data_IF_573489694115
#
_entry.id   IF_573489694115
#
_cell.length_a   1.000
_cell.length_b   1.000
_cell.length_c   1.000
_cell.angle_alpha   90.00
_cell.angle_beta   90.00
_cell.angle_gamma   90.00
#
_symmetry.space_group_name_H-M   'P 1'
#
loop_
_entity.id
_entity.type
_entity.pdbx_description
1 polymer ?
#
# COMPACT_ATOMS: atom_id res chain seq x y z
N UNK A 1 -4.01 26.17 -2.57
CA UNK A 1 -4.37 24.88 -2.34
C UNK A 1 -5.62 24.69 -3.74
N UNK A 2 -4.59 23.91 -4.17
CA UNK A 2 -5.90 23.39 -5.92
C UNK A 2 -6.50 22.33 -4.87
N UNK A 3 -7.64 22.07 -4.75
CA UNK A 3 -8.15 20.44 -4.05
C UNK A 3 -8.18 19.51 -4.57
N UNK A 4 -6.37 19.42 -5.55
CA UNK A 4 -5.94 18.49 -6.38
C UNK A 4 -4.58 18.18 -6.47
N UNK A 5 -4.16 17.29 -7.12
CA UNK A 5 -3.03 16.91 -7.25
C UNK A 5 -2.77 16.01 -8.37
N UNK A 6 -1.89 16.20 -9.04
CA UNK A 6 -1.26 15.09 -10.53
C UNK A 6 -0.35 13.94 -9.79
N UNK A 7 -0.74 13.07 -10.40
CA UNK A 7 -0.23 11.43 -10.14
C UNK A 7 0.13 11.00 -11.09
N UNK A 8 1.68 10.44 -11.34
CA UNK A 8 2.10 9.66 -12.99
C UNK A 8 2.18 8.67 -12.51
N UNK A 9 1.02 8.03 -13.51
CA UNK A 9 1.25 6.45 -13.70
C UNK A 9 2.44 5.87 -14.62
N UNK A 10 2.89 4.96 -14.15
CA UNK A 10 4.40 4.92 -15.37
C UNK A 10 3.94 3.42 -15.33
N UNK A 11 3.41 3.21 -16.49
CA UNK A 11 3.87 1.46 -17.21
C UNK A 11 4.91 1.30 -18.27
N UNK A 12 3.84 1.20 -19.48
CA UNK A 12 4.55 1.42 -20.76
C UNK A 12 5.02 2.71 -21.32
N UNK A 13 4.49 3.69 -20.84
CA UNK A 13 4.88 5.04 -20.67
C UNK A 13 4.10 5.56 -19.34
N UNK A 14 4.81 7.32 -19.54
CA UNK A 14 3.66 7.90 -18.11
C UNK A 14 2.71 8.22 -18.48
N UNK A 15 1.19 8.40 -17.68
CA UNK A 15 0.03 9.00 -18.19
C UNK A 15 0.02 10.19 -16.73
N UNK A 16 -0.61 11.13 -16.94
CA UNK A 16 -0.48 11.83 -15.64
C UNK A 16 -2.12 11.36 -15.74
N UNK A 17 -2.68 11.67 -14.44
CA UNK A 17 -3.98 11.65 -13.91
C UNK A 17 -3.66 12.59 -13.11
N UNK A 18 -5.17 13.47 -13.09
CA UNK A 18 -5.32 14.39 -11.68
C UNK A 18 -6.46 13.62 -10.60
N UNK A 19 -6.03 14.13 -9.61
CA UNK A 19 -6.78 13.51 -8.29
C UNK A 19 -7.00 14.69 -7.60
N UNK A 20 -8.76 14.61 -7.66
CA UNK A 20 -9.69 15.73 -7.31
C UNK A 20 -10.18 15.76 -6.08
N UNK A 21 -10.54 16.73 -5.60
CA UNK A 21 -11.41 16.61 -3.94
C UNK A 21 -10.69 16.16 -2.84
N UNK A 22 -9.62 17.08 -2.79
CA UNK A 22 -8.98 16.04 -1.83
C UNK A 22 -8.24 17.82 -0.90
N UNK A 23 -8.60 17.47 0.16
CA UNK A 23 -7.75 18.26 1.16
C UNK A 23 -6.56 17.98 1.72
N UNK A 24 -5.82 18.83 2.22
CA UNK A 24 -4.69 18.10 3.16
C UNK A 24 -4.67 19.13 4.91
N UNK A 25 -4.35 18.23 5.96
CA UNK A 25 -4.54 19.30 7.43
C UNK A 25 -3.04 18.89 6.98
N UNK A 26 -2.45 20.05 7.75
CA UNK A 26 -0.77 19.94 8.75
C UNK A 26 -1.15 19.71 10.47
N UNK A 27 -0.63 18.46 10.82
CA UNK A 27 -0.90 18.18 11.84
C UNK A 27 -0.34 18.59 13.24
N UNK A 28 0.94 19.66 12.65
CA UNK A 28 1.79 20.26 13.79
C UNK A 28 0.55 21.87 13.58
N UNK A 29 -0.15 21.80 13.06
CA UNK A 29 -0.85 23.08 13.30
C UNK A 29 -2.22 22.70 14.21
N UNK A 30 -2.82 23.04 15.63
CA UNK A 30 -3.61 23.06 16.66
C UNK A 30 -4.44 22.89 16.16
N UNK A 31 -5.04 23.40 15.39
CA UNK A 31 -6.79 24.02 14.89
C UNK A 31 -6.53 22.86 13.89
N UNK A 32 -6.06 22.64 12.59
CA UNK A 32 -6.24 22.06 11.94
C UNK A 32 -6.06 19.95 12.33
N UNK A 33 -5.15 20.55 13.31
CA UNK A 33 -5.04 18.93 14.03
C UNK A 33 -6.74 18.16 14.66
N UNK A 34 -7.29 19.72 15.83
CA UNK A 34 -8.94 19.84 15.97
C UNK A 34 -9.51 19.57 14.68
N UNK A 35 -9.54 19.92 14.06
CA UNK A 35 -10.26 19.57 12.52
C UNK A 35 -10.40 18.20 12.29
N UNK A 36 -9.01 17.85 12.21
CA UNK A 36 -8.91 16.33 12.04
C UNK A 36 -9.99 15.10 12.53
N UNK A 37 -9.43 15.20 14.40
CA UNK A 37 -10.62 14.63 15.18
C UNK A 37 -11.71 14.96 15.42
N UNK A 38 -12.52 16.32 14.44
CA UNK A 38 -13.62 16.41 14.11
C UNK A 38 -14.18 15.47 13.41
N UNK A 39 -13.19 15.43 12.01
CA UNK A 39 -13.36 14.75 10.72
C UNK A 39 -13.84 13.29 11.43
N UNK A 40 -13.04 12.63 11.78
CA UNK A 40 -12.32 11.07 12.14
C UNK A 40 -14.05 10.47 13.08
N UNK A 41 -14.73 11.90 13.93
CA UNK A 41 -15.86 11.38 14.46
C UNK A 41 -17.14 11.50 13.48
N UNK A 42 -16.88 11.81 12.12
CA UNK A 42 -17.76 11.47 11.11
C UNK A 42 -18.02 10.26 10.04
N UNK A 43 -16.43 10.45 9.84
CA UNK A 43 -16.61 9.67 8.08
C UNK A 43 -16.42 8.01 8.63
N UNK A 44 -16.68 6.88 7.76
CA UNK A 44 -17.16 5.97 7.76
C UNK A 44 -15.70 5.26 7.55
N UNK A 45 -14.66 5.46 7.19
CA UNK A 45 -13.39 4.72 7.13
C UNK A 45 -12.24 6.09 7.12
N UNK A 46 -10.90 5.26 7.63
CA UNK A 46 -9.80 5.85 7.30
C UNK A 46 -9.13 4.95 7.28
N UNK A 47 -8.27 5.45 6.17
CA UNK A 47 -6.57 4.75 6.06
C UNK A 47 -5.32 5.13 6.36
N UNK A 48 -4.43 4.47 6.68
CA UNK A 48 -3.03 4.52 7.23
C UNK A 48 -2.16 4.40 6.44
N UNK A 49 -1.24 5.40 6.26
CA UNK A 49 0.17 4.40 5.67
C UNK A 49 1.29 5.43 5.62
N UNK A 50 1.54 5.35 7.00
CA UNK A 50 2.44 6.11 7.93
C UNK A 50 3.58 5.37 7.94
N UNK A 51 4.01 4.10 8.19
CA UNK A 51 5.14 3.29 8.57
C UNK A 51 4.78 3.07 9.94
N UNK A 52 4.53 1.67 10.10
CA UNK A 52 4.49 0.90 11.46
C UNK A 52 4.58 1.83 12.65
N UNK A 53 6.33 2.00 12.73
CA UNK A 53 6.44 2.97 13.80
C UNK A 53 5.65 4.25 14.14
N UNK A 54 4.96 4.74 12.70
CA UNK A 54 4.13 5.75 13.70
C UNK A 54 2.74 5.73 14.11
N UNK A 55 2.53 4.05 14.22
CA UNK A 55 1.15 3.86 14.14
C UNK A 55 0.33 4.10 15.54
N UNK A 56 1.41 4.12 16.74
CA UNK A 56 0.94 4.61 17.53
C UNK A 56 0.66 5.74 18.22
N UNK A 57 1.49 6.52 17.35
CA UNK A 57 1.43 8.19 17.79
C UNK A 57 -0.27 8.77 16.70
N UNK A 58 -0.62 7.74 15.57
CA UNK A 58 -1.50 7.90 14.90
C UNK A 58 -2.90 7.59 15.61
N UNK A 59 -2.40 6.43 16.69
CA UNK A 59 -3.78 5.70 17.13
C UNK A 59 -4.22 6.72 18.56
N UNK A 60 -3.03 7.48 18.96
CA UNK A 60 -3.93 8.75 19.93
C UNK A 60 -4.52 9.66 19.25
N UNK A 61 -4.07 9.73 18.24
CA UNK A 61 -5.09 11.24 17.26
C UNK A 61 -6.16 10.40 17.00
N UNK A 62 -6.61 9.17 16.99
CA UNK A 62 -7.87 8.41 16.18
C UNK A 62 -8.39 8.13 17.13
N UNK A 63 -7.86 7.99 18.66
CA UNK A 63 -8.87 7.50 20.51
C UNK A 63 -9.42 8.64 20.98
N UNK A 64 -8.90 10.10 20.12
CA UNK A 64 -9.84 10.89 20.33
C UNK A 64 -11.14 11.47 19.69
N UNK A 65 -10.84 11.03 18.18
CA UNK A 65 -12.33 11.23 17.18
C UNK A 65 -13.11 10.02 17.44
N UNK A 66 -12.97 8.74 17.95
CA UNK A 66 -13.08 7.73 18.32
C UNK A 66 -14.10 7.86 19.55
N UNK A 67 -13.62 8.59 20.60
CA UNK A 67 -14.51 9.53 21.77
C UNK A 67 -15.86 9.99 21.45
N UNK A 68 -15.74 11.00 20.45
CA UNK A 68 -16.42 12.26 19.87
C UNK A 68 -17.11 11.54 18.92
N UNK A 69 -16.64 10.14 18.52
CA UNK A 69 -18.21 9.36 17.57
C UNK A 69 -19.12 8.95 18.51
N UNK A 70 -18.56 8.07 19.84
CA UNK A 70 -19.63 7.60 20.55
C UNK A 70 -20.48 7.95 20.89
N UNK A 71 -19.98 9.23 21.59
CA UNK A 71 -21.08 10.45 21.90
C UNK A 71 -22.62 10.44 21.19
N UNK A 72 -22.18 10.58 19.63
CA UNK A 72 -23.09 11.11 18.33
C UNK A 72 -23.62 9.95 17.88
N UNK A 73 -23.37 8.85 17.96
CA UNK A 73 -23.97 7.74 16.99
C UNK A 73 -23.31 6.19 17.02
N UNK A 74 -24.23 5.10 16.65
CA UNK A 74 -23.25 3.74 16.49
C UNK A 74 -22.47 3.33 15.40
N UNK A 75 -22.98 4.57 14.26
CA UNK A 75 -22.22 3.82 12.69
C UNK A 75 -20.73 3.13 12.78
N UNK A 76 -20.63 1.98 12.53
CA UNK A 76 -19.28 1.27 12.19
C UNK A 76 -18.27 2.65 11.86
N UNK A 77 -16.85 2.60 12.19
CA UNK A 77 -16.01 3.20 11.90
C UNK A 77 -15.10 1.98 11.47
N UNK A 78 -14.20 2.03 10.08
CA UNK A 78 -13.53 1.28 9.70
C UNK A 78 -12.14 1.66 9.53
N UNK A 79 -11.27 1.00 9.90
CA UNK A 79 -9.69 1.54 10.09
C UNK A 79 -8.70 1.12 9.14
N UNK A 80 -8.53 1.00 8.04
CA UNK A 80 -7.22 0.04 7.56
C UNK A 80 -5.97 0.66 7.13
N UNK A 81 -5.48 -0.07 8.04
CA UNK A 81 -3.80 -0.10 7.93
C UNK A 81 -3.36 -0.49 6.63
N UNK A 82 -2.88 0.71 6.17
CA UNK A 82 -2.33 0.29 4.67
C UNK A 82 -1.10 -0.30 4.81
N UNK A 83 -0.16 -0.19 5.94
CA UNK A 83 1.41 -0.07 6.15
C UNK A 83 1.64 -1.73 5.20
N UNK A 84 2.79 -1.58 5.12
CA UNK A 84 3.73 -2.97 4.86
C UNK A 84 3.80 -3.49 5.59
N UNK A 85 3.27 -4.59 5.98
CA UNK A 85 3.41 -5.39 7.24
C UNK A 85 2.57 -6.88 8.05
N UNK A 86 2.88 -7.59 8.78
CA UNK A 86 1.84 -8.80 9.25
C UNK A 86 1.18 -8.21 10.36
N UNK A 87 0.41 -8.44 10.65
CA UNK A 87 -0.76 -8.57 11.99
C UNK A 87 -0.31 -6.83 12.43
N UNK A 88 -0.75 -5.90 11.50
CA UNK A 88 -0.94 -4.55 11.25
C UNK A 88 -2.23 -3.85 11.76
N UNK A 89 -3.34 -4.39 11.74
CA UNK A 89 -4.72 -4.52 12.26
C UNK A 89 -4.73 -4.68 13.85
N UNK A 90 -3.53 -5.75 14.55
CA UNK A 90 -3.65 -5.97 16.04
C UNK A 90 -2.74 -5.26 16.38
N UNK A 91 -1.54 -4.91 16.08
CA UNK A 91 -0.71 -3.48 16.09
C UNK A 91 -1.67 -2.35 16.75
N UNK A 92 -2.41 -1.95 15.62
CA UNK A 92 -3.39 -0.95 15.61
C UNK A 92 -4.60 -0.91 16.96
N UNK A 93 -5.13 -2.22 16.98
CA UNK A 93 -5.90 -2.79 18.14
C UNK A 93 -5.25 -2.31 19.32
N UNK A 94 -4.38 -3.00 19.65
CA UNK A 94 -3.64 -2.83 20.71
C UNK A 94 -3.04 -1.43 21.16
N UNK A 95 -2.29 -0.12 20.33
CA UNK A 95 -2.07 1.12 20.99
C UNK A 95 -3.49 1.50 20.67
N UNK A 96 -4.80 1.52 19.95
CA UNK A 96 -6.14 1.97 20.86
C UNK A 96 -6.45 1.76 22.11
N UNK A 97 -6.26 0.39 22.65
CA UNK A 97 -6.70 -0.66 23.77
C UNK A 97 -6.12 0.67 24.72
N UNK A 98 -4.36 1.16 24.81
CA UNK A 98 -4.11 1.95 25.93
C UNK A 98 -4.55 3.26 25.57
N UNK A 99 -5.50 3.95 24.86
CA UNK A 99 -6.12 4.64 25.31
C UNK A 99 -7.75 4.58 25.58
N UNK A 100 -8.67 3.72 25.21
CA UNK A 100 -9.94 3.39 25.02
C UNK A 100 -9.81 1.77 25.70
N UNK A 101 -9.86 1.35 26.82
CA UNK A 101 -10.61 0.12 27.44
C UNK A 101 -11.00 -0.42 26.53
N UNK A 102 -12.38 -0.09 26.78
CA UNK A 102 -13.58 -0.79 26.25
C UNK A 102 -13.62 -0.10 24.58
N UNK A 103 -12.94 -0.75 23.50
CA UNK A 103 -13.18 -0.57 22.30
C UNK A 103 -14.43 -1.31 21.52
N UNK A 104 -15.15 -0.14 21.42
CA UNK A 104 -16.20 -0.39 20.64
C UNK A 104 -16.09 -1.34 19.62
N UNK A 105 -17.56 -2.62 19.64
CA UNK A 105 -17.87 -3.46 18.07
C UNK A 105 -17.62 -2.98 17.25
N UNK A 106 -18.07 -1.50 17.38
CA UNK A 106 -18.84 -0.75 16.08
C UNK A 106 -16.88 -0.07 15.44
N UNK A 107 -15.99 -0.17 15.70
CA UNK A 107 -14.68 0.12 15.69
C UNK A 107 -14.35 -1.39 14.82
N UNK A 108 -14.12 -1.12 13.66
CA UNK A 108 -13.85 -2.39 12.83
C UNK A 108 -12.10 -2.12 12.09
N UNK A 109 -11.13 -2.73 12.52
CA UNK A 109 -9.96 -2.70 12.07
C UNK A 109 -9.55 -3.81 11.30
N UNK A 110 -8.77 -3.65 9.97
CA UNK A 110 -8.30 -3.73 8.71
C UNK A 110 -6.86 -3.83 8.42
N UNK A 111 -5.85 -4.67 7.44
CA UNK A 111 -5.00 -4.44 7.27
C UNK A 111 -5.00 -4.89 5.38
N UNK A 112 -5.62 -4.18 4.53
CA UNK A 112 -5.39 -4.61 3.27
C UNK A 112 -4.30 -5.50 2.81
N UNK A 113 -3.90 -5.79 1.88
CA UNK A 113 -3.02 -6.08 0.93
C UNK A 113 -3.00 -4.92 -0.27
N UNK A 114 -1.73 -4.39 0.66
CA UNK A 114 -1.24 -3.10 -0.27
C UNK A 114 -0.50 -3.69 -1.25
N UNK A 115 -0.51 -3.93 -2.62
CA UNK A 115 0.57 -4.55 -3.89
C UNK A 115 0.89 -3.34 -4.80
N UNK A 116 0.75 -1.86 -4.12
CA UNK A 116 1.54 -1.03 -5.49
C UNK A 116 2.83 -0.61 -4.99
N UNK A 117 3.62 -0.28 -6.32
CA UNK A 117 4.77 0.51 -6.24
C UNK A 117 4.46 1.35 -6.75
N UNK A 118 4.98 2.60 -5.59
CA UNK A 118 4.66 4.20 -5.70
C UNK A 118 5.83 5.00 -5.04
N UNK A 119 6.04 5.70 -5.34
CA UNK A 119 7.86 7.03 -4.78
C UNK A 119 7.46 7.91 -5.24
N UNK A 120 8.07 9.28 -4.71
CA UNK A 120 8.12 10.52 -5.08
C UNK A 120 9.95 10.52 -5.38
N UNK A 121 9.49 11.37 -6.45
CA UNK A 121 10.74 12.26 -6.93
C UNK A 121 10.78 13.32 -7.18
N UNK A 122 12.04 13.57 -6.32
CA UNK A 122 12.56 15.77 -6.09
C UNK A 122 13.05 16.07 -7.45
N UNK A 123 13.59 17.28 -7.36
CA UNK A 123 13.59 17.86 -8.01
C UNK A 123 13.61 17.88 -9.85
N UNK A 124 12.42 17.49 -9.90
CA UNK A 124 12.01 17.04 -11.25
C UNK A 124 12.36 18.52 -12.32
N UNK A 125 12.35 18.00 -13.82
CA UNK A 125 12.65 19.42 -14.87
C UNK A 125 11.11 19.48 -15.54
N UNK A 126 11.27 20.34 -15.42
CA UNK A 126 9.55 20.69 -16.32
C UNK A 126 9.37 20.24 -17.35
N UNK A 127 10.66 19.95 -18.44
CA UNK A 127 10.62 19.12 -19.21
C UNK A 127 10.73 17.69 -20.08
N UNK A 128 10.60 17.22 -18.45
CA UNK A 128 11.05 15.90 -18.03
C UNK A 128 10.08 14.91 -18.01
N UNK A 129 10.10 13.82 -18.18
CA UNK A 129 8.79 12.45 -17.96
C UNK A 129 7.74 12.40 -17.09
N UNK A 130 8.50 13.02 -16.32
CA UNK A 130 7.27 13.30 -14.87
C UNK A 130 6.90 14.48 -14.69
N UNK A 131 5.61 15.03 -14.18
CA UNK A 131 5.07 15.83 -13.85
C UNK A 131 4.88 16.44 -12.50
N UNK A 132 5.15 17.66 -12.17
CA UNK A 132 4.89 17.56 -10.50
C UNK A 132 3.44 17.79 -10.44
N UNK A 133 3.49 17.62 -8.44
CA UNK A 133 2.08 17.23 -7.91
C UNK A 133 1.06 18.36 -8.20
N UNK A 134 1.86 19.10 -8.50
CA UNK A 134 1.11 20.73 -8.48
C UNK A 134 1.68 21.78 -9.09
N UNK A 135 1.71 22.82 -10.09
CA UNK A 135 2.28 24.02 -10.81
C UNK A 135 3.54 24.82 -9.92
N UNK A 136 3.66 24.84 -8.44
CA UNK A 136 4.14 25.42 -8.09
C UNK A 136 5.67 24.38 -7.20
N UNK A 137 4.99 23.19 -7.38
CA UNK A 137 6.10 21.90 -7.08
C UNK A 137 6.86 21.96 -7.85
N UNK A 138 8.21 21.38 -7.43
CA UNK A 138 9.49 20.50 -8.54
C UNK A 138 9.14 19.26 -8.10
N UNK A 139 8.33 18.44 -7.44
CA UNK A 139 8.82 17.19 -7.21
C UNK A 139 7.65 16.24 -7.50
N UNK A 140 7.23 14.78 -8.05
CA UNK A 140 6.38 14.13 -8.60
C UNK A 140 5.71 13.15 -7.26
N UNK A 141 4.69 12.92 -7.50
CA UNK A 141 4.29 11.19 -7.30
C UNK A 141 4.51 10.37 -8.46
N UNK A 142 4.68 9.59 -7.94
CA UNK A 142 4.92 8.13 -9.10
C UNK A 142 4.09 6.97 -9.00
N UNK A 143 3.50 6.52 -9.37
CA UNK A 143 3.25 4.84 -9.28
C UNK A 143 2.94 4.23 -10.50
N UNK A 144 3.13 2.93 -10.34
CA UNK A 144 2.42 1.86 -11.17
C UNK A 144 1.25 1.62 -10.93
N UNK A 145 0.45 1.08 -12.39
CA UNK A 145 -0.73 0.75 -12.35
C UNK A 145 -1.01 0.59 -10.86
N UNK A 146 -2.51 0.51 -11.20
CA UNK A 146 -3.56 0.10 -9.68
C UNK A 146 -3.96 -1.59 -9.93
N UNK A 147 -4.33 -2.43 -8.71
CA UNK A 147 -4.03 -3.66 -9.20
C UNK A 147 -5.42 -4.01 -8.43
N UNK A 148 -6.23 -3.46 -7.06
CA UNK A 148 -7.03 -3.65 -6.47
C UNK A 148 -7.01 -3.39 -4.74
N UNK A 149 -7.68 -3.14 -4.03
CA UNK A 149 -7.32 -3.40 -2.57
C UNK A 149 -7.92 -4.66 -2.05
N UNK A 150 -7.21 -5.59 -1.60
CA UNK A 150 -8.21 -6.94 -1.44
C UNK A 150 -8.32 -6.72 0.29
N UNK A 151 -9.32 -7.18 0.59
CA UNK A 151 -10.09 -6.89 2.17
C UNK A 151 -10.44 -8.44 2.16
N UNK A 152 -10.73 -8.55 3.74
CA UNK A 152 -11.48 -9.66 4.30
C UNK A 152 -12.84 -9.49 4.12
N UNK A 153 -13.20 -10.68 3.76
CA UNK A 153 -15.14 -10.52 3.34
C UNK A 153 -15.76 -9.67 5.16
N UNK A 154 -15.47 -10.34 6.34
CA UNK A 154 -15.91 -9.80 6.96
C UNK A 154 -16.03 -8.14 7.51
N UNK A 155 -15.06 -7.22 6.32
CA UNK A 155 -14.73 -5.91 6.66
C UNK A 155 -15.45 -5.74 5.14
N UNK A 156 -15.25 -6.28 4.20
CA UNK A 156 -15.72 -5.50 2.97
C UNK A 156 -17.14 -5.61 2.48
N UNK A 157 -18.03 -6.53 3.15
CA UNK A 157 -19.17 -7.04 3.03
C UNK A 157 -19.77 -5.54 3.54
N UNK A 158 -19.49 -4.34 3.95
CA UNK A 158 -20.66 -3.17 4.55
C UNK A 158 -20.35 -2.38 3.09
N UNK A 159 -21.40 -1.71 3.25
CA UNK A 159 -21.88 -0.55 2.02
C UNK A 159 -21.05 0.26 1.88
N UNK A 160 -19.95 0.67 3.09
CA UNK A 160 -19.14 1.90 2.89
C UNK A 160 -18.34 1.20 1.94
N UNK A 161 -17.80 0.18 1.75
CA UNK A 161 -16.89 -0.25 0.79
C UNK A 161 -17.93 -0.32 -0.78
N UNK A 162 -17.78 0.44 -1.48
CA UNK A 162 -18.29 -0.04 -3.03
C UNK A 162 -17.33 0.56 -3.92
N UNK A 163 -17.61 -0.09 -5.13
CA UNK A 163 -17.36 0.17 -6.23
C UNK A 163 -15.88 -1.05 -6.40
N UNK A 164 -15.22 -1.36 -7.98
CA UNK A 164 -14.07 -2.03 -8.05
C UNK A 164 -12.85 -2.07 -7.18
N UNK A 165 -12.56 -0.83 -6.41
CA UNK A 165 -11.45 -0.42 -5.85
C UNK A 165 -11.12 -1.73 -4.37
N UNK A 166 -12.69 -2.31 -3.87
CA UNK A 166 -12.75 -2.95 -2.71
C UNK A 166 -12.85 -4.70 -3.43
N UNK A 167 -11.81 -5.52 -3.21
CA UNK A 167 -12.21 -6.84 -3.65
C UNK A 167 -12.34 -7.78 -2.45
N UNK A 168 -13.73 -8.34 -2.26
CA UNK A 168 -13.72 -8.93 -0.97
C UNK A 168 -12.87 -10.21 -1.38
N UNK A 169 -12.67 -10.61 -0.18
CA UNK A 169 -11.90 -11.98 -0.08
C UNK A 169 -12.04 -12.85 0.70
N UNK A 170 -12.50 -14.35 0.68
CA UNK A 170 -12.94 -15.18 2.14
C UNK A 170 -11.28 -15.20 3.01
N UNK A 171 -11.37 -15.38 3.87
CA UNK A 171 -10.29 -15.16 4.70
C UNK A 171 -8.76 -16.36 4.32
N UNK A 172 -9.09 -17.52 3.79
CA UNK A 172 -8.10 -18.21 3.51
C UNK A 172 -7.59 -17.80 2.25
N UNK A 173 -8.74 -17.29 1.30
CA UNK A 173 -7.72 -16.73 -0.04
C UNK A 173 -7.07 -15.10 0.53
N UNK A 174 -7.31 -14.81 1.48
CA UNK A 174 -6.85 -13.35 1.61
C UNK A 174 -5.93 -13.89 2.31
N UNK A 175 -5.42 -14.83 3.19
CA UNK A 175 -4.21 -15.17 3.51
C UNK A 175 -3.38 -15.95 2.80
N UNK A 176 -3.63 -16.52 1.85
CA UNK A 176 -2.84 -17.02 0.82
C UNK A 176 -2.75 -15.79 -0.31
N UNK A 177 -3.45 -14.74 -0.59
CA UNK A 177 -2.81 -13.71 -1.65
C UNK A 177 -1.56 -13.20 -0.43
N UNK A 178 -1.95 -12.72 0.70
CA UNK A 178 -0.91 -12.21 1.88
C UNK A 178 0.71 -12.31 1.22
N UNK A 179 0.27 -13.54 1.46
CA UNK A 179 1.73 -14.57 1.40
C UNK A 179 2.21 -14.12 0.11
N UNK A 180 1.36 -14.47 -1.03
CA UNK A 180 1.96 -14.27 -2.43
C UNK A 180 2.58 -12.74 -2.52
N UNK A 181 1.71 -11.91 -2.30
CA UNK A 181 2.47 -10.68 -1.94
C UNK A 181 3.53 -10.62 -1.06
N UNK A 182 3.96 -11.10 0.17
CA UNK A 182 4.84 -10.78 0.75
C UNK A 182 6.01 -11.25 -0.05
N UNK A 183 5.64 -13.10 -0.44
CA UNK A 183 6.97 -13.65 -1.09
C UNK A 183 7.34 -13.29 -2.02
N UNK A 184 6.63 -12.94 -3.25
CA UNK A 184 6.88 -13.25 -4.37
C UNK A 184 7.20 -11.55 -4.26
N UNK A 185 6.51 -10.39 -4.06
CA UNK A 185 6.90 -8.78 -4.11
C UNK A 185 7.31 -8.58 -3.80
N UNK A 186 7.34 -8.38 -2.36
CA UNK A 186 8.71 -8.16 -1.42
C UNK A 186 9.53 -8.84 -1.66
N UNK A 187 9.56 -9.78 -1.30
CA UNK A 187 10.86 -10.87 -1.36
C UNK A 187 12.03 -10.88 -3.05
N UNK A 188 11.01 -10.84 -3.73
CA UNK A 188 11.61 -10.62 -4.94
C UNK A 188 12.60 -9.37 -5.28
N UNK A 189 11.73 -8.19 -4.76
CA UNK A 189 12.62 -6.90 -4.37
C UNK A 189 13.63 -6.66 -3.71
N UNK A 190 13.57 -7.33 -2.69
CA UNK A 190 14.78 -7.53 -1.74
C UNK A 190 15.55 -8.07 -2.62
N UNK A 191 15.48 -9.31 -2.95
CA UNK A 191 16.46 -10.06 -3.42
C UNK A 191 17.18 -9.53 -4.31
N UNK A 192 16.51 -9.05 -5.46
CA UNK A 192 16.82 -7.93 -6.72
C UNK A 192 17.83 -6.90 -6.30
N UNK A 193 17.19 -6.62 -5.44
CA UNK A 193 17.81 -4.97 -4.47
C UNK A 193 19.52 -5.27 -3.91
N UNK A 194 19.40 -6.26 -3.20
CA UNK A 194 20.67 -7.08 -2.56
C UNK A 194 21.62 -7.22 -3.33
N UNK A 195 21.63 -8.24 -4.28
CA UNK A 195 22.52 -8.55 -5.77
C UNK A 195 22.53 -7.57 -6.38
N UNK A 196 21.73 -6.12 -6.79
CA UNK A 196 21.78 -5.69 -7.28
C UNK A 196 22.70 -4.63 -6.74
N UNK A 197 22.69 -3.89 -5.48
CA UNK A 197 23.76 -3.35 -5.00
C UNK A 197 25.30 -3.95 -4.88
N UNK A 198 24.93 -5.23 -4.52
CA UNK A 198 26.68 -5.89 -4.94
C UNK A 198 27.43 -5.87 -6.26
N UNK A 199 26.64 -5.64 -6.99
CA UNK A 199 26.93 -5.41 -8.81
C UNK A 199 26.97 -4.24 -8.66
N UNK A 200 26.59 -3.16 -7.72
CA UNK A 200 27.13 -1.86 -8.39
C UNK A 200 26.13 -1.15 -9.02
N UNK A 201 24.66 -1.50 -9.47
CA UNK A 201 23.71 -1.25 -9.88
C UNK A 201 22.85 -0.26 -8.82
N UNK A 202 22.65 1.40 -9.33
CA UNK A 202 21.73 1.63 -8.93
C UNK A 202 20.44 1.73 -9.27
N UNK A 203 19.54 1.42 -10.26
CA UNK A 203 18.09 1.25 -10.36
C UNK A 203 18.06 -0.08 -10.75
N UNK A 204 16.63 -0.61 -10.67
CA UNK A 204 16.20 -1.96 -10.92
C UNK A 204 16.32 -2.14 -12.17
N UNK A 205 15.67 -1.61 -13.43
CA UNK A 205 15.67 -1.62 -14.42
C UNK A 205 17.11 -1.87 -15.50
N UNK A 206 18.36 -1.42 -14.55
CA UNK A 206 19.87 -1.99 -15.41
C UNK A 206 20.13 -3.48 -15.39
N UNK A 207 19.28 -4.24 -14.06
CA UNK A 207 18.91 -5.35 -14.21
C UNK A 207 18.55 -6.31 -15.19
N UNK A 208 17.30 -5.52 -15.88
CA UNK A 208 17.06 -6.39 -16.86
C UNK A 208 17.47 -7.10 -17.69
N UNK A 209 19.17 -6.33 -17.96
CA UNK A 209 20.20 -7.21 -19.08
C UNK A 209 21.13 -8.27 -17.88
N UNK A 210 20.99 -8.42 -16.76
CA UNK A 210 21.58 -9.14 -16.16
C UNK A 210 20.81 -10.51 -15.98
N UNK A 211 21.58 -11.41 -17.19
CA UNK A 211 21.13 -12.79 -17.30
C UNK A 211 21.01 -13.29 -16.04
N UNK A 212 22.20 -13.63 -15.59
CA UNK A 212 22.58 -14.43 -14.07
C UNK A 212 21.83 -14.49 -13.48
N UNK A 213 21.46 -12.70 -12.71
CA UNK A 213 20.78 -12.84 -11.73
C UNK A 213 19.36 -12.72 -11.82
N UNK A 214 18.55 -12.57 -13.19
CA UNK A 214 17.31 -12.69 -13.53
C UNK A 214 17.16 -14.20 -13.83
N UNK A 215 18.46 -14.96 -13.92
CA UNK A 215 18.13 -16.39 -13.53
C UNK A 215 17.73 -17.49 -12.67
N UNK A 216 18.40 -16.86 -11.52
CA UNK A 216 18.67 -16.99 -9.91
C UNK A 216 17.49 -16.46 -9.21
N UNK A 217 16.22 -14.86 -9.97
CA UNK A 217 15.34 -14.83 -9.01
C UNK A 217 14.38 -15.22 -9.73
N UNK A 218 14.51 -16.11 -11.11
CA UNK A 218 13.45 -16.73 -11.64
C UNK A 218 13.32 -18.53 -10.99
N UNK A 219 14.68 -18.82 -10.44
CA UNK A 219 15.05 -20.10 -9.70
C UNK A 219 13.98 -19.56 -8.65
N UNK A 220 14.61 -18.99 -7.90
CA UNK A 220 13.87 -18.48 -6.08
C UNK A 220 12.48 -18.37 -6.24
N UNK A 221 11.66 -17.74 -7.17
CA UNK A 221 10.47 -17.18 -7.48
C UNK A 221 9.80 -18.80 -7.65
N UNK A 222 10.26 -19.90 -8.85
CA UNK A 222 9.36 -20.88 -9.25
C UNK A 222 9.94 -21.88 -8.53
N UNK A 223 11.09 -22.09 -7.69
CA UNK A 223 11.38 -23.45 -7.57
C UNK A 223 11.10 -23.41 -5.94
N UNK A 224 11.24 -22.58 -5.10
CA UNK A 224 11.08 -22.44 -3.99
C UNK A 224 10.04 -21.73 -3.90
N UNK A 225 9.61 -20.23 -3.53
CA UNK A 225 8.47 -19.83 -3.57
C UNK A 225 7.44 -19.90 -3.31
N UNK A 226 6.84 -19.94 -5.54
CA UNK A 226 5.72 -20.85 -5.90
C UNK A 226 5.39 -22.15 -5.48
N UNK A 227 6.48 -23.02 -5.61
CA UNK A 227 6.22 -24.49 -4.98
C UNK A 227 5.74 -24.39 -3.69
N UNK A 228 6.33 -23.57 -2.45
CA UNK A 228 5.70 -23.95 -1.38
C UNK A 228 4.73 -22.74 -0.94
N UNK A 229 3.91 -21.48 -1.99
CA UNK A 229 2.84 -20.88 -1.48
C UNK A 229 1.69 -21.99 -2.05
N UNK A 230 2.21 -23.21 -3.36
CA UNK A 230 1.22 -24.16 -4.00
C UNK A 230 0.80 -25.12 -2.78
N UNK A 231 1.73 -25.68 -2.58
CA UNK A 231 2.14 -26.49 -1.63
C UNK A 231 0.83 -26.66 0.07
N UNK A 232 1.09 -24.72 0.74
CA UNK A 232 0.61 -24.53 1.64
C UNK A 232 -0.75 -24.05 1.54
N UNK A 233 -1.41 -23.74 0.33
CA UNK A 233 -2.72 -23.06 -0.23
C UNK A 233 -2.93 -23.79 -1.66
N UNK A 234 -3.19 -25.26 -1.72
CA UNK A 234 -3.73 -25.49 -3.15
C UNK A 234 -4.98 -25.47 -3.23
N UNK A 235 -6.07 -25.41 -2.40
CA UNK A 235 -7.58 -25.28 -1.85
C UNK A 235 -8.17 -23.82 -2.97
N UNK A 236 -7.30 -22.52 -2.67
CA UNK A 236 -7.27 -21.65 -2.90
C UNK A 236 -6.36 -20.66 -3.58
N UNK A 237 -5.32 -21.40 -4.39
CA UNK A 237 -4.19 -20.94 -5.16
C UNK A 237 -4.51 -21.77 -6.83
N UNK A 238 -4.47 -20.94 -8.04
CA UNK A 238 -4.29 -21.51 -9.14
C UNK A 238 -2.65 -21.26 -9.19
N UNK A 239 -2.17 -22.40 -9.80
CA UNK A 239 -0.77 -22.36 -10.15
C UNK A 239 -0.62 -21.49 -11.59
N UNK A 240 -1.37 -21.19 -12.49
CA UNK A 240 -1.18 -20.61 -13.63
C UNK A 240 -1.26 -18.84 -13.32
N UNK A 241 -2.34 -19.28 -12.11
CA UNK A 241 -2.61 -17.09 -11.61
C UNK A 241 -1.26 -17.00 -10.88
N UNK A 242 -0.68 -17.62 -10.09
CA UNK A 242 0.46 -17.27 -8.90
C UNK A 242 1.71 -17.40 -10.25
N UNK A 243 2.12 -17.81 -11.52
CA UNK A 243 2.60 -17.94 -12.39
C UNK A 243 2.63 -16.77 -13.40
N UNK A 244 1.46 -16.00 -13.56
CA UNK A 244 1.16 -14.85 -14.27
C UNK A 244 1.38 -13.88 -13.33
N UNK A 245 1.27 -14.11 -12.08
CA UNK A 245 1.91 -13.03 -10.98
C UNK A 245 2.88 -12.58 -10.97
N UNK A 246 4.05 -13.65 -10.51
CA UNK A 246 5.57 -13.74 -10.40
C UNK A 246 5.79 -13.09 -11.65
N UNK A 247 5.62 -13.41 -12.92
CA UNK A 247 6.43 -13.03 -14.18
C UNK A 247 6.03 -11.38 -14.54
N UNK A 248 4.60 -11.07 -13.44
CA UNK A 248 4.05 -9.57 -13.76
C UNK A 248 5.05 -8.93 -12.31
N UNK A 249 5.38 -9.65 -11.51
CA UNK A 249 5.75 -8.42 -10.33
C UNK A 249 7.66 -8.36 -11.54
N UNK A 250 8.26 -9.85 -11.57
CA UNK A 250 9.08 -9.15 -12.17
C UNK A 250 9.52 -8.17 -13.31
N UNK A 251 8.60 -7.73 -14.13
CA UNK A 251 8.34 -6.41 -15.38
C UNK A 251 7.82 -5.29 -14.55
N UNK A 252 7.22 -5.65 -13.57
CA UNK A 252 7.12 -4.24 -12.65
C UNK A 252 7.96 -3.73 -11.85
N UNK A 253 8.53 -4.87 -10.97
CA UNK A 253 10.26 -4.26 -10.64
C UNK A 253 11.38 -3.60 -11.52
N UNK A 254 11.43 -4.27 -12.73
CA UNK A 254 12.35 -3.78 -14.06
C UNK A 254 11.87 -3.03 -14.55
N UNK A 255 10.89 -1.82 -14.37
CA UNK A 255 9.99 -0.93 -15.39
C UNK A 255 10.84 -0.15 -15.37
N UNK A 256 11.41 0.47 -16.84
CA UNK A 256 12.57 1.40 -16.93
C UNK A 256 12.30 2.58 -16.84
N UNK A 257 10.46 2.89 -17.11
CA UNK A 257 9.78 3.97 -17.26
C UNK A 257 9.44 4.38 -15.31
N UNK A 258 9.51 3.65 -14.35
CA UNK A 258 9.04 3.94 -13.14
C UNK A 258 10.51 3.84 -12.86
N UNK A 259 11.69 3.82 -12.77
CA UNK A 259 12.93 3.86 -12.16
C UNK A 259 13.22 4.20 -11.06
N UNK A 260 12.11 2.92 -10.54
CA UNK A 260 12.75 2.65 -9.12
C UNK A 260 14.11 2.09 -8.84
N UNK A 261 14.74 2.79 -7.67
CA UNK A 261 15.85 3.05 -7.52
C UNK A 261 16.35 1.76 -6.16
N UNK A 262 17.48 0.67 -6.64
CA UNK A 262 18.06 -0.27 -5.66
C UNK A 262 17.77 -0.22 -3.94
N UNK A 263 17.98 1.17 -3.62
CA UNK A 263 17.87 1.33 -2.23
C UNK A 263 16.82 1.75 -1.69
N UNK A 264 15.50 1.40 -2.72
CA UNK A 264 14.33 1.28 -1.83
C UNK A 264 13.57 0.08 -1.37
N UNK A 265 14.30 -1.44 -2.14
CA UNK A 265 14.03 -2.49 -2.28
C UNK A 265 14.37 -3.23 -0.78
#
# INVERSE_FOLDING_TARGET
RENQYRLNISFSQVKVTEVNNVTGLNLDNPQQKALLIDKISKVPIVFTAVGSSHLKSVASILAKGIRERSSKGKDALFILCSENGWNIEALMQSYLKEYISDLSSSVKIGNPIMGRMCRCEENIKKEGAYQSVADDFNWAAIAEPWYGIPLVESIAKDKVFFGRAFQAKGEREFSALKRVKFLLHNGTHAFLSLLGYLKGYSHFYQLAEEKELLRLAHKMMNDEIIKALLSNYPDVLDENEVNNYANNILRRILCPVFKDCIERG
#
